data_IF_700573871860
#
_entry.id   IF_700573871860
#
_cell.length_a   1.000
_cell.length_b   1.000
_cell.length_c   1.000
_cell.angle_alpha   90.00
_cell.angle_beta   90.00
_cell.angle_gamma   90.00
#
_symmetry.space_group_name_H-M   'P 1'
#
loop_
_entity.id
_entity.type
_entity.pdbx_description
1 polymer ?
#
# COMPACT_ATOMS: atom_id res chain seq x y z
N UNK A 1 -2.83 21.14 -3.00
CA UNK A 1 -2.40 21.21 -1.89
C UNK A 1 -1.10 20.31 -2.30
N UNK A 2 0.09 20.95 -1.81
CA UNK A 2 1.57 20.81 -2.28
C UNK A 2 1.76 19.78 -0.72
N UNK A 3 2.39 18.41 -1.02
CA UNK A 3 2.64 17.84 0.28
C UNK A 3 4.29 18.39 0.73
N UNK A 4 4.01 19.20 1.28
CA UNK A 4 5.18 19.50 2.01
C UNK A 4 6.24 19.06 2.36
N UNK A 5 7.46 18.93 3.02
CA UNK A 5 8.71 18.66 2.74
C UNK A 5 8.74 16.71 3.28
N UNK A 6 8.02 16.39 4.04
CA UNK A 6 8.07 14.94 4.87
C UNK A 6 6.61 14.51 4.59
N UNK A 7 6.86 14.01 2.84
CA UNK A 7 5.57 12.97 2.41
C UNK A 7 5.76 12.03 3.28
N UNK A 8 6.45 11.13 4.70
CA UNK A 8 5.94 10.33 5.32
C UNK A 8 4.93 11.00 6.87
N UNK A 9 5.24 12.24 7.21
CA UNK A 9 3.70 13.41 7.72
C UNK A 9 2.48 12.89 6.85
N UNK A 10 2.86 12.91 5.90
CA UNK A 10 1.58 13.11 4.96
C UNK A 10 0.45 12.10 5.03
N UNK A 11 1.19 11.35 5.03
CA UNK A 11 0.56 10.22 4.80
C UNK A 11 0.84 8.86 6.21
N UNK A 12 1.03 10.03 7.32
CA UNK A 12 1.61 8.98 8.79
C UNK A 12 -0.17 8.65 8.89
N UNK A 13 -1.22 9.23 8.76
CA UNK A 13 -2.29 9.11 9.20
C UNK A 13 -2.66 7.43 8.65
N UNK A 14 -2.44 7.15 7.20
CA UNK A 14 -2.53 5.70 7.00
C UNK A 14 -1.95 4.46 7.67
N UNK A 15 -0.95 4.82 8.38
CA UNK A 15 -0.25 4.09 9.31
C UNK A 15 -0.81 4.08 10.65
N UNK A 16 -1.45 5.28 10.74
CA UNK A 16 -1.96 5.31 12.29
C UNK A 16 -3.23 4.02 12.32
N UNK A 17 -4.11 4.26 10.97
CA UNK A 17 -5.29 3.94 10.87
C UNK A 17 -5.41 2.35 10.43
N UNK A 18 -4.30 2.02 10.10
CA UNK A 18 -3.67 0.39 10.14
C UNK A 18 -3.64 -0.03 11.53
N UNK A 19 -2.64 0.87 11.40
CA UNK A 19 -2.11 -0.15 13.58
C UNK A 19 -3.64 -0.15 14.41
N UNK A 20 -3.97 1.04 14.53
CA UNK A 20 -4.90 1.03 15.56
C UNK A 20 -6.01 -0.47 14.89
N UNK A 21 -6.54 -0.62 13.76
CA UNK A 21 -7.27 -1.76 13.54
C UNK A 21 -6.07 -3.34 14.15
N UNK A 22 -4.68 -3.24 13.99
CA UNK A 22 -3.86 -3.94 13.94
C UNK A 22 -4.12 -4.48 15.84
N UNK A 23 -4.45 -3.19 16.63
CA UNK A 23 -4.57 -3.36 18.13
C UNK A 23 -5.67 -3.60 18.36
N UNK A 24 -6.60 -2.93 17.83
CA UNK A 24 -8.15 -3.55 17.86
C UNK A 24 -8.11 -4.99 18.03
N UNK A 25 -7.72 -5.55 17.36
CA UNK A 25 -8.28 -7.06 17.14
C UNK A 25 -7.78 -8.30 18.18
N UNK A 26 -8.51 -8.26 19.03
CA UNK A 26 -8.12 -9.47 19.79
C UNK A 26 -7.48 -11.00 19.28
N UNK A 27 -6.04 -10.89 19.07
CA UNK A 27 -5.36 -12.24 18.20
C UNK A 27 -5.58 -13.29 19.16
N UNK A 28 -6.23 -13.68 20.24
CA UNK A 28 -6.59 -15.15 21.02
C UNK A 28 -7.94 -15.45 20.72
N UNK A 29 -8.37 -14.64 20.13
CA UNK A 29 -9.58 -15.02 19.78
C UNK A 29 -9.76 -15.93 17.95
N UNK A 30 -9.06 -15.04 17.25
CA UNK A 30 -9.28 -15.16 16.52
C UNK A 30 -8.39 -16.74 15.33
N UNK A 31 -8.71 -17.23 14.73
CA UNK A 31 -7.81 -18.87 13.93
C UNK A 31 -7.11 -17.56 13.37
N UNK A 32 -5.99 -18.70 12.70
CA UNK A 32 -5.06 -18.23 11.68
C UNK A 32 -5.81 -17.83 10.22
N UNK A 33 -6.65 -18.51 9.66
CA UNK A 33 -7.40 -17.98 8.79
C UNK A 33 -8.09 -16.98 9.24
N UNK A 34 -8.83 -16.74 10.08
CA UNK A 34 -9.59 -15.16 10.58
C UNK A 34 -8.71 -13.97 10.27
N UNK A 35 -7.48 -14.07 10.90
CA UNK A 35 -6.80 -13.37 10.86
C UNK A 35 -6.08 -12.56 9.55
N UNK A 36 -5.59 -14.16 8.53
CA UNK A 36 -5.62 -14.13 7.11
C UNK A 36 -6.40 -13.14 6.39
N UNK A 37 -7.70 -13.15 6.53
CA UNK A 37 -9.02 -12.71 5.94
C UNK A 37 -8.89 -11.35 6.29
N UNK A 38 -9.08 -11.07 7.54
CA UNK A 38 -9.04 -9.41 7.98
C UNK A 38 -7.90 -8.71 7.44
N UNK A 39 -7.11 -9.46 7.78
CA UNK A 39 -5.66 -8.36 6.60
C UNK A 39 -5.53 -8.23 5.33
N UNK A 40 -6.42 -8.99 4.65
CA UNK A 40 -6.58 -8.81 3.53
C UNK A 40 -7.76 -8.05 2.72
N UNK A 41 -9.21 -8.17 3.75
CA UNK A 41 -10.02 -7.21 3.23
C UNK A 41 -9.73 -6.27 3.99
N UNK A 42 -9.40 -6.06 5.19
CA UNK A 42 -9.41 -4.70 6.04
C UNK A 42 -8.49 -3.85 5.78
N UNK A 43 -6.92 -4.47 6.08
CA UNK A 43 -6.02 -3.83 5.85
C UNK A 43 -5.39 -3.67 4.97
N UNK A 44 -5.30 -4.33 3.93
CA UNK A 44 -5.09 -4.23 2.53
C UNK A 44 -6.26 -3.15 1.23
N UNK A 45 -7.51 -2.80 2.35
CA UNK A 45 -7.99 -1.59 1.73
C UNK A 45 -8.48 -0.56 2.29
N UNK A 46 -7.74 -0.29 3.77
CA UNK A 46 -7.36 1.08 3.58
C UNK A 46 -6.29 1.77 2.74
N UNK A 47 -5.10 1.49 2.33
CA UNK A 47 -4.15 2.49 1.64
C UNK A 47 -4.61 2.59 0.19
N UNK A 48 -6.08 1.55 -0.27
CA UNK A 48 -6.10 1.69 -1.20
C UNK A 48 -6.53 2.91 -2.33
N UNK A 49 -7.23 3.81 -1.34
CA UNK A 49 -7.59 4.91 -2.39
C UNK A 49 -6.36 6.01 -2.34
N UNK A 50 -5.31 5.73 -1.22
CA UNK A 50 -3.99 6.68 -1.08
C UNK A 50 -3.40 6.39 -2.07
N UNK A 51 -3.06 5.09 -2.39
CA UNK A 51 -2.39 4.59 -3.09
C UNK A 51 -2.87 4.69 -4.68
N UNK A 52 -4.01 5.26 -4.73
CA UNK A 52 -4.10 4.85 -6.89
C UNK A 52 -4.68 6.44 -6.57
N UNK A 53 -3.74 7.37 -5.83
CA UNK A 53 -3.82 8.95 -6.27
C UNK A 53 -2.35 9.55 -6.01
N UNK A 54 -1.62 8.50 -5.20
CA UNK A 54 -0.10 9.39 -4.71
C UNK A 54 0.82 7.67 -4.56
N UNK A 55 1.68 7.88 -4.50
CA UNK A 55 2.68 6.94 -4.80
C UNK A 55 3.17 7.19 -3.32
N UNK A 56 3.19 6.39 -2.43
CA UNK A 56 3.13 6.30 -1.05
C UNK A 56 4.96 5.72 -1.23
N UNK A 57 6.00 6.64 0.15
CA UNK A 57 6.90 6.51 0.66
C UNK A 57 7.67 4.62 0.73
N UNK A 58 8.70 4.60 0.18
CA UNK A 58 9.05 2.78 0.41
C UNK A 58 9.27 2.77 1.48
N UNK A 59 9.35 3.47 2.54
CA UNK A 59 9.91 3.67 3.68
C UNK A 59 8.48 3.48 4.45
N UNK A 60 7.45 4.26 4.26
CA UNK A 60 6.29 3.58 4.81
C UNK A 60 5.43 2.49 4.42
N UNK A 61 5.50 1.92 3.53
CA UNK A 61 5.57 0.88 2.88
C UNK A 61 5.69 -0.14 3.80
N UNK A 62 7.37 -0.26 4.10
CA UNK A 62 8.03 -1.55 4.65
C UNK A 62 7.80 -1.07 6.18
N UNK A 63 6.93 -0.03 6.62
CA UNK A 63 6.96 0.20 8.50
C UNK A 63 5.34 -0.23 8.13
N UNK A 64 4.54 -0.30 7.55
CA UNK A 64 3.08 -1.32 7.48
C UNK A 64 3.49 -2.61 7.26
N UNK A 65 3.96 -2.59 6.30
CA UNK A 65 4.71 -4.39 6.05
C UNK A 65 5.00 -5.08 7.54
N UNK A 66 6.17 -4.49 7.93
CA UNK A 66 6.08 -4.66 9.28
C UNK A 66 5.56 -4.87 10.09
N UNK A 67 4.73 -4.40 10.35
CA UNK A 67 3.49 -4.26 11.36
C UNK A 67 2.68 -5.40 11.30
N UNK A 68 1.66 -5.29 10.19
CA UNK A 68 1.21 -6.93 9.53
C UNK A 68 1.91 -7.88 9.94
N UNK A 69 3.25 -8.13 9.81
CA UNK A 69 3.77 -8.83 9.79
C UNK A 69 3.76 -9.59 10.97
N UNK A 70 4.31 -8.87 11.91
CA UNK A 70 4.26 -8.64 13.56
C UNK A 70 3.29 -9.08 14.15
N UNK A 71 1.50 -8.64 13.75
CA UNK A 71 0.46 -9.01 14.07
C UNK A 71 0.25 -10.82 13.37
N UNK A 72 0.31 -11.09 12.17
CA UNK A 72 0.37 -12.16 11.82
C UNK A 72 1.21 -13.53 12.37
N UNK A 73 2.36 -13.38 13.03
CA UNK A 73 2.74 -14.15 14.09
C UNK A 73 2.89 -13.84 15.44
N UNK A 74 2.44 -12.98 15.91
CA UNK A 74 1.83 -12.86 17.55
C UNK A 74 0.80 -13.56 17.79
N UNK A 75 0.83 -14.23 19.08
CA UNK A 75 -0.39 -15.22 19.35
C UNK A 75 -0.63 -14.86 20.88
N UNK A 76 -0.71 -13.62 20.68
CA UNK A 76 -1.48 -12.99 22.07
C UNK A 76 -0.86 -12.81 23.50
N UNK A 77 0.27 -13.52 23.48
CA UNK A 77 1.26 -13.62 24.57
C UNK A 77 2.05 -12.62 24.44
N UNK A 78 2.62 -11.70 25.37
CA UNK A 78 3.58 -10.64 25.60
C UNK A 78 4.86 -11.52 25.27
N UNK A 79 5.25 -12.56 24.75
CA UNK A 79 6.30 -13.13 24.68
C UNK A 79 6.80 -12.64 23.70
N UNK A 80 8.25 -12.01 23.48
CA UNK A 80 8.77 -11.62 22.42
C UNK A 80 9.86 -12.83 21.74
N UNK A 81 8.73 -13.73 20.92
CA UNK A 81 8.59 -14.87 20.54
C UNK A 81 9.30 -14.26 18.93
N UNK A 82 10.67 -15.06 18.73
CA UNK A 82 11.66 -14.77 17.90
C UNK A 82 11.04 -14.82 16.77
N UNK A 83 10.65 -13.55 15.61
CA UNK A 83 10.35 -13.28 14.57
C UNK A 83 11.11 -13.74 13.44
N UNK A 84 10.40 -15.03 12.80
CA UNK A 84 10.90 -15.56 11.82
C UNK A 84 9.23 -16.12 10.61
N UNK A 85 9.87 -15.95 9.45
CA UNK A 85 10.47 -15.19 8.18
C UNK A 85 9.81 -14.17 7.80
N UNK A 86 10.82 -13.08 7.12
CA UNK A 86 9.93 -12.55 5.92
C UNK A 86 9.28 -12.10 5.50
N UNK A 87 9.35 -11.07 5.50
CA UNK A 87 7.54 -10.53 4.82
C UNK A 87 7.63 -10.94 3.25
N UNK A 88 8.33 -11.24 2.54
CA UNK A 88 8.71 -12.15 1.28
C UNK A 88 7.49 -13.15 1.36
N UNK A 89 8.38 -13.91 2.46
CA UNK A 89 7.25 -15.23 2.25
C UNK A 89 5.55 -15.44 2.34
N UNK A 90 5.49 -14.10 2.94
CA UNK A 90 4.44 -13.81 3.39
C UNK A 90 3.30 -13.07 2.35
N UNK A 91 3.82 -12.77 1.57
CA UNK A 91 3.40 -12.04 -0.33
C UNK A 91 3.11 -13.35 -1.22
N UNK A 92 4.31 -14.24 -1.23
CA UNK A 92 4.37 -15.28 -1.81
C UNK A 92 3.08 -16.09 -2.36
N UNK A 93 3.26 -15.97 -3.35
CA UNK A 93 1.66 -16.79 -3.86
C UNK A 93 1.22 -18.22 -3.04
N UNK A 94 0.51 -18.44 -3.09
CA UNK A 94 -0.05 -19.64 -2.08
C UNK A 94 0.53 -20.88 -2.69
N UNK A 95 0.41 -21.01 -4.54
CA UNK A 95 0.96 -22.39 -4.92
C UNK A 95 2.58 -22.10 -4.44
N UNK A 96 3.15 -21.01 -4.04
CA UNK A 96 4.89 -21.66 -3.77
C UNK A 96 5.31 -21.67 -1.84
N UNK A 97 3.77 -21.43 -1.69
CA UNK A 97 3.87 -21.75 0.14
C UNK A 97 3.98 -20.77 0.51
N UNK A 98 3.73 -19.52 -0.26
CA UNK A 98 2.85 -18.07 0.63
C UNK A 98 1.52 -17.82 1.26
N UNK A 99 1.47 -17.01 1.58
CA UNK A 99 0.11 -16.80 2.11
C UNK A 99 -0.76 -15.72 0.97
N UNK A 100 0.05 -15.05 0.08
CA UNK A 100 -0.98 -14.69 -0.90
C UNK A 100 -1.19 -13.14 -0.09
N UNK A 101 -0.37 -12.52 0.90
CA UNK A 101 -0.33 -11.06 0.95
C UNK A 101 -0.14 -10.23 0.10
N UNK A 102 -0.81 -9.21 -0.50
CA UNK A 102 0.14 -8.61 -1.19
C UNK A 102 1.22 -7.38 -0.87
N UNK A 103 1.78 -7.69 -1.70
CA UNK A 103 3.18 -6.04 -1.55
C UNK A 103 2.70 -4.69 -1.99
N UNK A 104 2.94 -3.94 -0.72
CA UNK A 104 2.08 -2.70 -1.17
C UNK A 104 3.02 -1.48 -1.89
N UNK A 105 4.33 -2.23 -2.16
CA UNK A 105 5.02 -1.00 -3.10
C UNK A 105 4.25 -1.66 -4.69
N UNK A 106 4.41 -3.18 -5.19
CA UNK A 106 3.58 -3.88 -6.27
C UNK A 106 2.21 -3.00 -6.36
N UNK A 107 1.36 -3.30 -5.15
CA UNK A 107 0.15 -3.12 -5.55
C UNK A 107 0.28 -1.42 -5.67
N UNK A 108 0.65 -0.49 -5.15
CA UNK A 108 0.46 0.88 -5.17
C UNK A 108 0.94 1.30 -6.75
N UNK A 109 2.32 0.47 -7.57
CA UNK A 109 2.97 0.90 -8.97
C UNK A 109 1.37 0.09 -9.60
N UNK A 110 0.85 -0.72 -9.33
CA UNK A 110 -0.41 -0.96 -10.10
C UNK A 110 -1.68 -0.50 -10.15
N UNK A 111 -2.04 0.02 -9.05
CA UNK A 111 -2.77 0.60 -8.84
C UNK A 111 -3.00 2.35 -9.56
N UNK A 112 -1.85 2.78 -9.41
CA UNK A 112 -1.30 4.10 -9.99
C UNK A 112 -1.36 3.50 -11.50
N UNK A 113 -0.99 2.78 -12.41
CA UNK A 113 -1.00 2.38 -14.14
C UNK A 113 -2.19 2.34 -14.24
N UNK A 114 -3.07 1.31 -13.55
CA UNK A 114 -4.75 0.81 -13.36
C UNK A 114 -5.01 2.17 -13.95
N UNK A 115 -4.75 3.61 -13.16
CA UNK A 115 -5.67 4.99 -13.03
C UNK A 115 -4.95 5.44 -14.81
N UNK A 116 -3.38 5.82 -14.89
CA UNK A 116 -3.21 6.29 -16.17
C UNK A 116 -3.68 5.38 -17.01
N UNK A 117 -4.05 4.02 -17.25
CA UNK A 117 -4.41 3.72 -18.38
C UNK A 117 -5.80 4.18 -18.71
N UNK A 118 -6.55 4.14 -17.17
CA UNK A 118 -7.95 4.55 -17.61
C UNK A 118 -8.26 6.00 -18.10
N UNK A 119 -7.05 7.11 -18.55
CA UNK A 119 -6.78 8.43 -19.02
C UNK A 119 -6.34 8.15 -20.17
N UNK A 120 -6.06 6.69 -20.51
CA UNK A 120 -5.45 6.78 -21.85
C UNK A 120 -6.88 6.14 -22.52
N UNK A 121 -7.36 5.37 -22.02
CA UNK A 121 -8.86 4.92 -22.81
C UNK A 121 -9.97 5.29 -22.84
N UNK A 122 -9.82 6.10 -22.13
CA UNK A 122 -11.36 7.37 -21.89
C UNK A 122 -10.88 8.78 -21.46
N UNK A 123 -10.53 9.44 -22.97
CA UNK A 123 -9.95 10.54 -22.65
C UNK A 123 -10.64 11.74 -22.81
N UNK A 124 -12.24 11.49 -23.04
CA UNK A 124 -13.25 12.51 -22.57
C UNK A 124 -13.82 12.27 -21.14
N UNK A 125 -13.54 12.04 -20.32
CA UNK A 125 -13.84 12.35 -18.76
C UNK A 125 -12.89 13.55 -18.60
N UNK A 126 -13.52 14.52 -18.06
CA UNK A 126 -13.44 15.93 -17.65
C UNK A 126 -11.21 15.47 -16.75
N UNK A 127 -11.49 14.84 -15.89
CA UNK A 127 -10.07 14.49 -15.37
C UNK A 127 -9.12 14.38 -16.14
N UNK A 128 -9.40 13.33 -17.22
CA UNK A 128 -8.89 12.67 -18.45
C UNK A 128 -8.05 13.97 -18.98
N UNK A 129 -8.90 14.89 -19.48
CA UNK A 129 -8.39 16.41 -20.51
C UNK A 129 -7.48 16.98 -19.53
N UNK A 130 -7.83 16.72 -18.29
CA UNK A 130 -7.34 17.80 -17.42
C UNK A 130 -5.82 17.20 -16.95
N UNK A 131 -5.87 16.01 -17.07
CA UNK A 131 -4.42 15.34 -16.49
C UNK A 131 -3.35 15.50 -18.21
N UNK A 132 -3.87 14.99 -19.27
CA UNK A 132 -4.38 15.25 -20.61
C UNK A 132 -3.28 16.51 -21.04
N UNK A 133 -3.51 17.53 -20.64
CA UNK A 133 -3.46 18.95 -20.68
C UNK A 133 -2.38 19.26 -19.69
N UNK A 134 -2.29 18.91 -18.69
CA UNK A 134 -1.53 19.17 -17.70
C UNK A 134 -0.23 18.76 -18.01
N UNK A 135 0.23 17.25 -17.98
CA UNK A 135 1.14 16.42 -17.72
C UNK A 135 1.29 15.75 -18.91
N UNK A 136 0.70 15.31 -20.00
CA UNK A 136 0.68 14.19 -21.17
C UNK A 136 1.24 15.51 -22.46
N UNK A 137 1.86 16.16 -22.29
CA UNK A 137 2.43 17.22 -23.29
C UNK A 137 3.63 16.11 -24.16
N UNK A 138 3.95 16.66 -25.40
CA UNK A 138 5.17 16.18 -25.73
C UNK A 138 6.51 14.88 -25.12
N UNK A 139 6.18 13.88 -25.61
CA UNK A 139 7.06 12.39 -25.25
C UNK A 139 6.78 12.71 -23.88
N UNK A 140 5.99 12.30 -23.22
CA UNK A 140 5.75 12.47 -21.72
C UNK A 140 6.11 11.28 -20.87
N UNK A 141 6.12 10.08 -21.50
CA UNK A 141 6.87 8.72 -20.74
C UNK A 141 8.28 8.85 -21.25
N UNK A 142 8.58 9.74 -21.69
CA UNK A 142 10.64 9.57 -21.95
C UNK A 142 10.93 10.77 -20.95
N UNK A 143 10.01 11.69 -19.83
CA UNK A 143 10.44 12.54 -19.11
C UNK A 143 10.72 12.56 -18.04
N UNK A 144 11.87 12.68 -17.75
CA UNK A 144 12.40 12.14 -16.16
C UNK A 144 11.45 12.88 -14.94
N UNK A 145 10.24 12.47 -13.94
CA UNK A 145 9.68 13.36 -13.50
C UNK A 145 10.13 14.45 -12.41
N UNK A 146 10.08 15.40 -12.13
CA UNK A 146 11.02 16.19 -10.89
C UNK A 146 10.83 15.55 -9.13
N UNK A 147 11.84 16.26 -8.94
CA UNK A 147 11.60 15.45 -7.35
C UNK A 147 10.52 15.77 -6.45
N UNK A 148 9.78 17.06 -7.34
CA UNK A 148 8.67 17.58 -5.90
C UNK A 148 7.01 16.58 -6.45
N UNK A 149 7.22 15.48 -7.72
CA UNK A 149 6.17 15.05 -8.03
C UNK A 149 5.81 14.18 -7.07
N UNK A 150 4.65 13.83 -7.08
CA UNK A 150 3.59 13.04 -6.04
C UNK A 150 3.82 11.56 -6.26
N UNK A 151 4.65 11.27 -7.65
CA UNK A 151 5.00 9.91 -7.98
C UNK A 151 6.15 9.37 -7.90
N UNK A 152 7.12 10.29 -7.49
CA UNK A 152 8.76 9.64 -7.35
C UNK A 152 8.67 9.39 -5.93
#
# INVERSE_FOLDING_TARGET
MAIGKSKNQAFGYVKSKISNKLQGWKQKLLSSGGKGVLIKVVIMAIPNYTMSCFKLPKSLCKDISSRIAKYWWENGEKENKVYWPTWKKLIEVKGKGGIGFRDLEALNIALLAKQIWRFIIAPNLLVSKVIKSKYMRDHWMDKKPPNSASWT
#
